data_IF_385237771781
#
_entry.id   IF_385237771781
#
_cell.length_a   1.000
_cell.length_b   1.000
_cell.length_c   1.000
_cell.angle_alpha   90.00
_cell.angle_beta   90.00
_cell.angle_gamma   90.00
#
_symmetry.space_group_name_H-M   'P 1'
#
loop_
_entity.id
_entity.type
_entity.pdbx_description
1 polymer ?
#
# COMPACT_ATOMS: atom_id res chain seq x y z
N UNK A 1 -5.65 -17.14 -15.41
CA UNK A 1 -5.29 -15.95 -15.91
C UNK A 1 -6.31 -16.33 -16.85
N UNK A 2 -7.42 -14.77 -16.65
CA UNK A 2 -8.32 -14.75 -17.31
C UNK A 2 -9.94 -13.94 -17.06
N UNK A 3 -10.20 -14.47 -15.52
CA UNK A 3 -11.78 -14.38 -14.93
C UNK A 3 -11.46 -12.81 -14.25
N UNK A 4 -10.40 -12.10 -13.88
CA UNK A 4 -10.51 -11.01 -12.86
C UNK A 4 -10.12 -9.72 -13.99
N UNK A 5 -9.10 -10.65 -14.90
CA UNK A 5 -9.34 -9.39 -16.13
C UNK A 5 -10.63 -9.18 -16.97
N UNK A 6 -11.03 -9.82 -17.25
CA UNK A 6 -12.33 -9.46 -17.69
C UNK A 6 -13.62 -9.06 -17.60
N UNK A 7 -13.82 -9.06 -15.90
CA UNK A 7 -14.65 -8.28 -15.51
C UNK A 7 -14.14 -7.07 -14.93
N UNK A 8 -12.67 -6.46 -14.60
CA UNK A 8 -11.98 -5.22 -14.28
C UNK A 8 -12.24 -4.53 -16.17
N UNK A 9 -12.05 -5.21 -16.95
CA UNK A 9 -12.96 -4.79 -18.19
C UNK A 9 -13.86 -4.17 -18.68
N UNK A 10 -14.56 -4.98 -18.47
CA UNK A 10 -16.38 -4.66 -18.10
C UNK A 10 -16.52 -3.73 -17.55
N UNK A 11 -15.69 -2.48 -17.02
CA UNK A 11 -15.68 -1.46 -16.07
C UNK A 11 -15.88 -0.31 -17.13
N UNK A 12 -17.12 0.73 -16.91
CA UNK A 12 -17.18 1.42 -17.93
C UNK A 12 -16.26 2.75 -18.07
N UNK A 13 -15.79 3.23 -16.76
CA UNK A 13 -14.38 4.02 -16.30
C UNK A 13 -13.07 3.81 -17.17
N UNK A 14 -12.68 4.56 -17.94
CA UNK A 14 -11.19 4.68 -18.10
C UNK A 14 -10.34 4.64 -17.24
N UNK A 15 -10.45 5.79 -16.09
CA UNK A 15 -9.47 5.23 -15.01
C UNK A 15 -8.78 4.14 -14.51
N UNK A 16 -10.08 3.31 -14.05
CA UNK A 16 -10.30 1.83 -13.64
C UNK A 16 -9.70 1.17 -14.83
N UNK A 17 -9.87 0.97 -16.00
CA UNK A 17 -8.74 0.65 -17.37
C UNK A 17 -7.43 0.91 -16.88
N UNK A 18 -7.23 1.96 -16.63
CA UNK A 18 -5.49 1.94 -17.29
C UNK A 18 -5.17 1.79 -15.72
N UNK A 19 -5.64 2.03 -14.60
CA UNK A 19 -4.95 0.80 -13.06
C UNK A 19 -5.03 -0.33 -13.47
N UNK A 20 -6.18 -1.19 -13.96
CA UNK A 20 -5.81 -2.13 -14.34
C UNK A 20 -4.76 -2.75 -15.15
N UNK A 21 -4.87 -2.04 -16.64
CA UNK A 21 -3.41 -2.58 -17.03
C UNK A 21 -2.19 -2.03 -16.57
N UNK A 22 -2.08 -0.89 -16.52
CA UNK A 22 -0.92 -0.57 -15.44
C UNK A 22 -0.86 -1.52 -14.35
N UNK A 23 -1.07 -2.42 -13.68
CA UNK A 23 -0.95 -3.12 -12.62
C UNK A 23 -0.85 -4.56 -13.29
N UNK A 24 -1.38 -5.14 -14.30
CA UNK A 24 -1.11 -6.30 -14.95
C UNK A 24 0.53 -5.83 -16.17
N UNK A 25 0.70 -4.44 -16.40
CA UNK A 25 1.83 -4.40 -17.12
C UNK A 25 2.87 -4.86 -15.88
N UNK A 26 3.20 -3.93 -15.20
CA UNK A 26 4.19 -4.55 -13.72
C UNK A 26 3.72 -6.36 -13.60
N UNK A 27 3.18 -6.35 -13.28
CA UNK A 27 2.77 -7.95 -12.82
C UNK A 27 3.30 -8.66 -13.97
N UNK A 28 3.04 -8.63 -15.24
CA UNK A 28 3.59 -9.44 -16.60
C UNK A 28 4.95 -9.39 -16.52
N UNK A 29 5.75 -7.64 -16.88
CA UNK A 29 6.50 -7.32 -16.81
C UNK A 29 7.82 -7.99 -15.43
N UNK A 30 7.01 -8.29 -13.94
CA UNK A 30 7.81 -9.14 -13.18
C UNK A 30 7.96 -10.43 -13.63
N UNK A 31 6.89 -11.47 -14.55
CA UNK A 31 6.37 -12.64 -14.26
C UNK A 31 7.69 -13.34 -15.95
N UNK A 32 7.57 -12.25 -16.97
CA UNK A 32 7.78 -12.64 -18.11
C UNK A 32 9.83 -12.69 -18.24
N UNK A 33 9.66 -13.97 -18.62
CA UNK A 33 11.44 -14.35 -18.57
C UNK A 33 11.79 -13.53 -20.02
N UNK A 34 11.51 -12.42 -20.14
CA UNK A 34 12.53 -11.79 -21.50
C UNK A 34 13.63 -11.18 -21.45
N UNK A 35 14.90 -11.63 -22.10
CA UNK A 35 16.08 -10.84 -21.76
C UNK A 35 16.28 -9.67 -21.68
N UNK A 36 15.73 -8.63 -22.08
CA UNK A 36 15.62 -7.73 -21.41
C UNK A 36 14.89 -6.75 -19.95
N UNK A 37 14.18 -7.64 -19.24
CA UNK A 37 13.48 -7.91 -18.43
C UNK A 37 13.69 -8.74 -17.14
N UNK A 38 14.95 -8.86 -17.12
CA UNK A 38 15.58 -9.19 -15.85
C UNK A 38 15.55 -8.15 -15.01
N UNK A 39 14.34 -7.87 -14.59
CA UNK A 39 13.76 -6.58 -13.12
C UNK A 39 14.84 -6.85 -11.95
N UNK A 40 14.77 -8.51 -11.90
CA UNK A 40 15.93 -9.28 -10.85
C UNK A 40 17.48 -8.53 -10.86
N UNK A 41 17.19 -8.07 -11.88
CA UNK A 41 19.29 -7.28 -11.54
C UNK A 41 18.87 -5.97 -11.05
N UNK A 42 18.10 -5.53 -11.01
CA UNK A 42 17.75 -4.33 -10.50
C UNK A 42 16.26 -3.54 -9.07
N UNK A 43 16.79 -4.63 -7.99
CA UNK A 43 15.92 -4.85 -7.04
C UNK A 43 15.07 -3.49 -6.31
N UNK A 44 15.98 -2.60 -6.71
CA UNK A 44 15.66 -1.09 -6.26
C UNK A 44 14.78 -0.38 -7.36
N UNK A 45 15.14 -0.73 -8.17
CA UNK A 45 13.98 0.17 -9.31
C UNK A 45 12.92 -0.53 -8.98
N UNK A 46 12.89 -1.60 -9.36
CA UNK A 46 11.39 -2.31 -8.73
C UNK A 46 10.71 -1.92 -7.70
N UNK A 47 11.37 -1.32 -6.59
CA UNK A 47 11.47 -1.38 -5.29
C UNK A 47 10.51 -0.08 -5.90
N UNK A 48 11.04 0.89 -6.01
CA UNK A 48 11.00 2.34 -6.25
C UNK A 48 9.61 2.46 -7.39
N UNK A 49 9.67 1.36 -8.35
CA UNK A 49 8.07 1.70 -9.04
C UNK A 49 6.89 0.78 -8.36
N UNK A 50 7.16 -0.13 -7.96
CA UNK A 50 6.05 -0.76 -6.62
C UNK A 50 5.48 0.83 -5.72
N UNK A 51 6.48 1.03 -5.20
CA UNK A 51 6.07 1.97 -4.38
C UNK A 51 5.47 3.34 -5.03
N UNK A 52 5.23 3.92 -6.49
CA UNK A 52 5.16 4.72 -6.39
C UNK A 52 3.22 4.82 -7.15
N UNK A 53 3.55 3.10 -7.63
CA UNK A 53 2.64 2.53 -7.97
C UNK A 53 1.89 2.49 -7.24
N UNK A 54 1.50 2.05 -5.55
CA UNK A 54 1.00 1.76 -4.63
C UNK A 54 0.49 3.06 -3.84
N UNK A 55 1.55 3.67 -3.92
CA UNK A 55 1.44 5.14 -3.04
C UNK A 55 0.70 6.76 -3.53
N UNK A 56 1.14 6.41 -4.95
CA UNK A 56 0.44 7.87 -5.66
C UNK A 56 -0.01 7.18 -6.99
N UNK A 57 0.03 6.16 -7.72
CA UNK A 57 -0.53 6.08 -8.92
C UNK A 57 -1.85 5.63 -8.88
N UNK A 58 -2.07 4.39 -7.96
CA UNK A 58 -3.51 4.38 -7.56
C UNK A 58 -4.50 4.91 -6.73
N UNK A 59 -3.84 5.49 -5.66
CA UNK A 59 -4.54 6.84 -5.31
C UNK A 59 -5.82 7.92 -6.31
N UNK A 60 -4.55 8.28 -7.13
CA UNK A 60 -4.66 9.17 -7.69
C UNK A 60 -5.64 8.91 -8.73
N UNK A 61 -5.77 7.32 -9.51
CA UNK A 61 -6.18 6.76 -10.61
C UNK A 61 -7.90 6.51 -9.72
N UNK A 62 -7.78 6.37 -8.36
CA UNK A 62 -9.20 6.12 -8.00
C UNK A 62 -9.85 7.85 -7.38
N UNK A 63 -9.08 8.73 -7.47
CA UNK A 63 -9.52 10.09 -6.91
C UNK A 63 -10.17 10.91 -8.35
N UNK A 64 -9.23 10.82 -9.39
CA UNK A 64 -9.83 10.87 -11.03
C UNK A 64 -10.97 10.17 -11.17
N UNK A 65 -11.04 9.05 -11.01
CA UNK A 65 -12.56 8.46 -11.08
C UNK A 65 -13.32 8.45 -10.46
N UNK A 66 -13.32 9.27 -8.84
CA UNK A 66 -14.49 9.58 -7.91
C UNK A 66 -14.72 10.62 -8.70
N UNK A 67 -13.83 11.90 -9.13
CA UNK A 67 -14.59 13.54 -9.44
C UNK A 67 -14.71 13.30 -11.07
N UNK A 68 -14.38 12.46 -11.65
CA UNK A 68 -15.05 12.20 -13.30
C UNK A 68 -16.59 11.44 -13.49
N UNK A 69 -16.97 10.88 -12.23
CA UNK A 69 -17.96 9.81 -12.25
C UNK A 69 -19.22 11.05 -11.78
N UNK A 70 -18.72 12.29 -10.50
CA UNK A 70 -19.92 13.36 -9.92
C UNK A 70 -19.41 14.49 -11.26
N UNK A 71 -20.60 14.51 -11.69
CA UNK A 71 -21.09 15.31 -13.11
C UNK A 71 -20.61 17.03 -12.39
N UNK A 72 -19.80 17.96 -12.84
CA UNK A 72 -19.89 19.40 -12.84
C UNK A 72 -19.02 19.96 -11.66
N UNK A 73 -18.28 19.06 -10.96
CA UNK A 73 -17.46 19.51 -10.46
C UNK A 73 -16.00 19.67 -11.18
N UNK A 74 -14.62 20.81 -11.00
CA UNK A 74 -13.48 21.00 -11.22
C UNK A 74 -12.39 20.04 -10.69
N UNK A 75 -11.75 19.30 -11.24
CA UNK A 75 -10.54 18.91 -11.02
C UNK A 75 -9.99 19.37 -9.79
N UNK A 76 -10.28 19.71 -8.29
CA UNK A 76 -9.50 20.20 -7.63
C UNK A 76 -8.44 19.42 -6.60
N UNK A 77 -7.54 19.38 -6.00
CA UNK A 77 -7.18 18.27 -5.25
C UNK A 77 -7.62 18.78 -3.64
N UNK A 78 -8.48 17.65 -3.47
CA UNK A 78 -9.41 18.23 -2.20
C UNK A 78 -8.49 17.83 -0.87
N UNK A 79 -8.78 18.29 0.49
CA UNK A 79 -8.24 18.10 1.18
C UNK A 79 -8.11 16.34 2.13
N UNK A 80 -9.15 15.65 1.75
CA UNK A 80 -9.08 14.31 1.86
C UNK A 80 -8.60 13.63 0.60
N UNK A 81 -7.86 14.19 -0.65
CA UNK A 81 -7.19 13.53 -0.67
C UNK A 81 -5.77 13.64 -1.06
N UNK A 82 -5.25 14.64 -0.70
CA UNK A 82 -4.21 14.98 0.12
C UNK A 82 -3.58 14.15 1.28
N UNK A 83 -5.08 14.15 2.38
CA UNK A 83 -4.53 13.52 3.02
C UNK A 83 -4.71 11.64 2.93
N UNK A 84 -5.57 10.91 1.91
CA UNK A 84 -5.61 9.30 1.49
C UNK A 84 -3.64 9.66 0.91
N UNK A 85 -3.26 10.42 0.02
CA UNK A 85 -2.34 9.87 -0.71
C UNK A 85 -1.16 10.11 0.10
N UNK A 86 -0.70 10.65 1.33
CA UNK A 86 -0.10 10.63 2.67
C UNK A 86 0.05 9.19 3.49
N UNK A 87 -1.40 8.56 3.80
CA UNK A 87 -1.36 7.60 3.85
C UNK A 87 -1.10 6.88 3.47
N UNK A 88 -1.12 6.51 1.91
CA UNK A 88 -1.50 5.51 0.98
C UNK A 88 0.38 5.49 1.04
N UNK A 89 0.94 6.52 1.05
CA UNK A 89 2.37 7.14 0.34
C UNK A 89 3.07 5.84 1.41
N UNK A 90 3.07 6.26 2.75
CA UNK A 90 3.51 5.99 3.97
C UNK A 90 3.35 4.77 4.13
N UNK A 91 1.57 3.96 3.88
CA UNK A 91 1.78 2.66 3.92
C UNK A 91 2.48 1.92 2.76
N UNK A 92 2.70 2.01 1.87
CA UNK A 92 3.16 1.42 0.57
C UNK A 92 4.82 1.45 0.96
N UNK A 93 5.25 2.57 1.71
CA UNK A 93 6.88 2.41 2.14
C UNK A 93 7.03 1.47 2.68
N UNK A 94 6.45 1.59 4.14
CA UNK A 94 6.27 0.19 5.11
C UNK A 94 5.70 -0.89 4.26
N UNK A 95 4.85 -1.70 3.43
CA UNK A 95 5.02 -2.77 2.90
C UNK A 95 6.12 -3.17 1.69
N UNK A 96 6.96 -2.04 1.13
CA UNK A 96 7.90 -2.07 0.94
C UNK A 96 9.16 -2.53 1.71
N UNK A 97 9.14 -2.15 2.67
CA UNK A 97 10.45 -2.80 4.18
C UNK A 97 9.80 -3.76 4.14
N UNK A 98 8.70 -4.15 4.40
CA UNK A 98 7.98 -5.88 5.42
C UNK A 98 8.27 -6.47 4.22
N UNK A 99 7.98 -6.08 2.64
CA UNK A 99 8.86 -7.58 1.57
C UNK A 99 10.22 -7.62 1.95
N UNK A 100 10.43 -6.74 2.15
CA UNK A 100 12.81 -7.21 1.93
C UNK A 100 12.27 -7.55 3.46
N UNK A 101 11.91 -8.10 4.69
CA UNK A 101 12.00 -9.27 5.62
C UNK A 101 11.92 -10.40 5.30
N UNK A 102 10.93 -11.04 4.37
CA UNK A 102 11.15 -12.68 3.40
C UNK A 102 12.52 -12.73 2.73
N UNK A 103 12.42 -11.80 1.51
CA UNK A 103 13.38 -11.69 0.58
C UNK A 103 14.43 -11.98 1.19
N UNK A 104 15.37 -11.23 2.55
CA UNK A 104 16.42 -11.52 3.15
C UNK A 104 17.40 -12.57 2.60
N UNK A 105 16.82 -14.02 3.16
CA UNK A 105 16.91 -15.28 2.72
C UNK A 105 17.66 -15.53 1.05
N UNK A 106 16.79 -15.33 0.13
CA UNK A 106 16.82 -15.04 -0.96
C UNK A 106 17.89 -13.97 -1.85
N UNK A 107 18.27 -12.72 -0.89
CA UNK A 107 18.95 -12.01 -1.41
C UNK A 107 20.80 -12.54 -0.79
N UNK A 108 20.48 -13.11 0.42
CA UNK A 108 21.48 -13.63 0.56
C UNK A 108 22.48 -14.71 0.25
N UNK A 109 21.73 -15.64 -0.83
CA UNK A 109 21.93 -16.60 -1.57
C UNK A 109 22.48 -16.10 -2.64
N UNK A 110 21.96 -14.95 -3.33
CA UNK A 110 22.30 -14.55 -4.45
C UNK A 110 23.84 -13.24 -4.14
N UNK A 111 24.49 -13.50 -3.10
CA UNK A 111 25.74 -12.81 -2.64
C UNK A 111 24.77 -10.89 -2.59
N UNK A 112 23.47 -10.74 -2.25
CA UNK A 112 22.96 -9.16 -2.00
C UNK A 112 23.29 -9.04 -0.59
N UNK A 113 23.10 -7.58 -0.31
CA UNK A 113 23.37 -7.11 1.03
C UNK A 113 22.00 -6.54 0.92
N UNK A 114 20.69 -6.99 1.13
CA UNK A 114 19.37 -6.07 1.70
C UNK A 114 19.40 -5.50 2.91
N UNK A 115 18.66 -4.10 2.70
CA UNK A 115 18.33 -3.41 4.05
C UNK A 115 18.16 -4.28 5.29
N UNK A 116 17.45 -5.07 5.00
CA UNK A 116 16.95 -5.95 6.53
C UNK A 116 17.97 -7.18 7.19
N UNK A 117 19.14 -7.32 5.74
CA UNK A 117 20.20 -8.45 5.98
C UNK A 117 21.40 -7.13 6.88
N UNK A 118 21.49 -5.76 6.75
CA UNK A 118 22.45 -4.89 7.52
C UNK A 118 21.59 -4.36 8.68
N UNK A 119 20.48 -4.00 9.07
CA UNK A 119 19.93 -3.65 10.05
C UNK A 119 19.24 -4.71 11.39
N UNK A 120 19.09 -5.84 10.86
CA UNK A 120 18.87 -7.09 11.65
C UNK A 120 17.17 -7.00 11.38
N UNK A 121 16.85 -7.99 10.61
CA UNK A 121 15.10 -8.57 10.65
C UNK A 121 14.57 -8.05 11.62
N UNK A 122 14.72 -8.64 12.91
CA UNK A 122 13.74 -8.36 13.94
C UNK A 122 13.71 -6.53 14.04
N UNK A 123 14.73 -5.92 14.51
CA UNK A 123 14.80 -4.41 14.04
C UNK A 123 13.94 -3.66 13.29
N UNK A 124 14.36 -4.66 12.05
CA UNK A 124 13.29 -3.65 10.61
C UNK A 124 11.66 -4.17 11.16
N UNK A 125 11.37 -5.07 11.43
CA UNK A 125 9.98 -5.94 11.60
C UNK A 125 9.51 -4.78 12.51
N UNK A 126 10.43 -4.87 13.75
CA UNK A 126 9.74 -3.51 14.88
C UNK A 126 9.34 -2.18 14.05
N UNK A 127 10.11 -1.86 13.05
CA UNK A 127 10.37 -0.38 12.94
C UNK A 127 9.18 -0.24 11.74
N UNK A 128 8.96 -1.54 11.15
CA UNK A 128 7.67 -1.69 10.31
C UNK A 128 6.21 -0.90 11.47
N UNK A 129 6.40 -2.25 11.84
CA UNK A 129 5.14 -2.23 13.02
C UNK A 129 4.86 -1.06 13.74
N UNK A 130 5.52 -0.29 14.22
CA UNK A 130 5.82 0.91 14.85
C UNK A 130 5.64 2.33 14.01
N UNK A 131 5.55 2.01 12.87
CA UNK A 131 5.53 3.40 11.56
C UNK A 131 4.24 2.82 11.10
N UNK A 132 3.40 1.48 11.15
CA UNK A 132 2.05 1.72 10.68
C UNK A 132 1.22 1.85 12.13
N UNK A 133 1.49 1.78 13.04
CA UNK A 133 1.34 1.80 14.13
C UNK A 133 0.80 3.07 14.20
N UNK A 134 1.52 4.17 14.02
CA UNK A 134 1.18 5.47 14.01
C UNK A 134 0.26 6.24 12.79
N UNK A 135 0.67 5.38 11.76
CA UNK A 135 0.01 6.33 10.42
C UNK A 135 -1.34 5.92 11.13
N UNK A 136 -1.77 4.82 11.09
CA UNK A 136 -3.73 4.16 11.72
C UNK A 136 -3.70 5.07 12.90
N UNK A 137 -3.01 5.64 13.61
CA UNK A 137 -2.98 6.01 15.28
C UNK A 137 -3.56 7.73 14.33
N UNK A 138 -2.70 8.45 13.89
CA UNK A 138 -2.67 9.51 13.17
C UNK A 138 -4.24 9.39 12.67
N UNK A 139 -4.49 8.26 11.75
CA UNK A 139 -5.89 8.57 10.67
C UNK A 139 -7.07 8.48 11.53
N UNK A 140 -6.91 7.39 12.75
CA UNK A 140 -8.05 7.29 13.45
C UNK A 140 -8.21 8.59 14.38
N UNK A 141 -7.09 9.44 14.83
CA UNK A 141 -7.25 10.65 15.20
C UNK A 141 -8.21 12.07 14.77
N UNK A 142 -7.76 11.33 13.53
CA UNK A 142 -8.59 13.29 12.16
C UNK A 142 -9.93 12.39 11.90
N UNK A 143 -10.20 11.27 11.86
CA UNK A 143 -11.75 10.43 12.26
C UNK A 143 -12.26 10.95 12.67
N UNK A 144 -11.84 10.44 14.48
CA UNK A 144 -12.49 10.88 15.42
C UNK A 144 -12.77 12.55 15.82
N UNK A 145 -12.16 13.40 14.84
CA UNK A 145 -12.73 14.85 15.17
C UNK A 145 -13.56 14.85 13.53
N UNK A 146 -14.28 14.20 13.14
CA UNK A 146 -15.00 14.27 11.75
C UNK A 146 -16.16 14.34 12.59
N UNK A 147 -17.15 15.49 12.28
CA UNK A 147 -18.59 15.70 12.73
C UNK A 147 -20.01 14.55 12.21
N UNK A 148 -19.62 13.77 11.76
CA UNK A 148 -20.12 12.40 11.65
C UNK A 148 -20.09 11.46 12.33
N UNK A 149 -21.61 10.78 12.80
CA UNK A 149 -21.22 10.32 14.12
C UNK A 149 -21.20 8.33 13.74
N UNK A 150 -21.59 7.99 12.36
CA UNK A 150 -20.93 6.99 12.12
C UNK A 150 -19.48 6.92 11.44
N UNK A 151 -19.13 7.83 11.22
CA UNK A 151 -16.74 7.61 11.20
C UNK A 151 -16.66 7.79 12.41
N UNK A 152 -17.28 8.35 13.54
CA UNK A 152 -16.62 8.05 14.89
C UNK A 152 -17.05 6.35 15.60
N UNK A 153 -18.33 6.31 15.34
CA UNK A 153 -18.67 4.59 15.82
C UNK A 153 -17.95 3.99 14.96
N UNK A 154 -17.00 3.96 13.79
CA UNK A 154 -16.34 2.92 13.20
C UNK A 154 -14.73 3.29 13.59
N UNK A 155 -14.44 4.48 13.62
CA UNK A 155 -13.40 4.51 14.61
C UNK A 155 -13.37 3.81 15.85
N UNK A 156 -14.52 4.36 16.70
CA UNK A 156 -14.39 3.47 17.98
C UNK A 156 -14.45 1.84 17.97
N UNK A 157 -15.00 1.37 17.02
CA UNK A 157 -14.69 -0.15 16.55
C UNK A 157 -13.44 -0.65 16.64
N UNK A 158 -12.90 0.07 15.04
CA UNK A 158 -11.16 0.49 14.89
C UNK A 158 -10.52 0.12 16.61
N UNK A 159 -10.80 0.90 16.98
CA UNK A 159 -9.49 0.76 18.36
C UNK A 159 -10.28 -0.26 19.85
N UNK A 160 -11.20 -0.87 19.28
CA UNK A 160 -11.52 -1.75 20.29
C UNK A 160 -10.92 -3.01 19.91
N UNK A 161 -10.82 -3.27 18.52
CA UNK A 161 -10.02 -4.36 18.03
C UNK A 161 -8.60 -4.02 18.16
N UNK A 162 -8.36 -3.18 17.98
CA UNK A 162 -6.59 -2.86 18.21
C UNK A 162 -6.23 -3.25 19.69
N UNK A 163 -6.93 -2.62 20.44
CA UNK A 163 -6.99 -2.90 21.96
C UNK A 163 -7.07 -4.45 22.16
N UNK A 164 -7.79 -5.33 21.85
CA UNK A 164 -7.95 -6.64 21.86
C UNK A 164 -6.84 -7.07 21.17
N UNK A 165 -6.55 -6.76 20.20
CA UNK A 165 -5.23 -7.61 19.15
C UNK A 165 -4.35 -7.13 20.34
N UNK A 166 -3.67 -6.10 20.96
CA UNK A 166 -2.75 -5.74 21.73
C UNK A 166 -2.65 -6.49 23.29
N UNK A 167 -3.66 -6.68 23.73
CA UNK A 167 -3.79 -7.28 25.13
C UNK A 167 -3.70 -8.78 24.62
N UNK A 168 -4.19 -9.47 23.40
CA UNK A 168 -3.91 -10.81 23.14
C UNK A 168 -2.54 -10.59 22.50
N UNK A 169 -1.73 -10.11 22.41
CA UNK A 169 -0.10 -10.22 21.71
C UNK A 169 0.77 -9.84 23.58
N UNK A 170 0.23 -9.56 24.37
CA UNK A 170 0.60 -9.43 25.94
C UNK A 170 0.39 -10.84 26.34
N UNK A 171 -0.62 -11.15 26.29
CA UNK A 171 -1.13 -12.74 27.18
C UNK A 171 -0.36 -14.06 26.16
N UNK A 172 0.35 -14.04 25.20
CA UNK A 172 0.45 -14.91 23.90
C UNK A 172 2.31 -14.83 24.61
N UNK A 173 2.49 -13.74 25.12
CA UNK A 173 4.23 -13.27 25.27
C UNK A 173 4.30 -13.86 26.67
N UNK A 174 3.53 -13.88 27.33
CA UNK A 174 3.82 -14.64 28.78
C UNK A 174 3.76 -16.34 28.85
#
# INVERSE_FOLDING_TARGET
MNQGFCLGWSVKSWHLKLCLFLWYTVGTAYSVHLPLLRWKKYPVVVAICSWLFQGVTLPMLFHLHAQTNIHGRPLSLSKHAIFVFGIMGIHSMALLIFKDIPDVEGDKRHGFHSFASKFGQKRVFWICIWLLELIYGVAILIGLSSTHLWIRLAMVTYIYILIIMGIRHNIISY
#
